data_IF_242418205191
#
_entry.id   IF_242418205191
#
_cell.length_a   1.000
_cell.length_b   1.000
_cell.length_c   1.000
_cell.angle_alpha   90.00
_cell.angle_beta   90.00
_cell.angle_gamma   90.00
#
_symmetry.space_group_name_H-M   'P 1'
#
loop_
_entity.id
_entity.type
_entity.pdbx_description
1 polymer ?
#
# COMPACT_ATOMS: atom_id res chain seq x y z
N UNK A 1 19.81 3.00 12.60
CA UNK A 1 18.19 3.45 12.58
C UNK A 1 17.88 2.17 13.43
N UNK A 2 18.16 1.47 14.05
CA UNK A 2 18.16 0.23 14.63
C UNK A 2 16.89 -0.53 14.14
N UNK A 3 16.88 -0.59 12.49
CA UNK A 3 16.94 -1.69 11.29
C UNK A 3 17.59 -2.35 10.65
N UNK A 4 17.15 -3.55 10.49
CA UNK A 4 17.87 -4.72 9.67
C UNK A 4 17.54 -4.36 8.17
N UNK A 5 18.55 -3.88 7.74
CA UNK A 5 18.64 -4.05 5.91
C UNK A 5 18.95 -5.04 4.92
N UNK A 6 17.96 -5.47 4.29
CA UNK A 6 18.47 -6.82 3.32
C UNK A 6 17.83 -5.86 1.96
N UNK A 7 17.96 -6.86 0.70
CA UNK A 7 18.06 -6.33 -0.57
C UNK A 7 17.59 -7.87 -0.89
N UNK A 8 16.41 -7.80 -1.69
CA UNK A 8 16.06 -8.97 -2.06
C UNK A 8 16.05 -8.47 -3.84
N UNK A 9 17.08 -9.01 -4.36
CA UNK A 9 17.06 -9.22 -6.07
C UNK A 9 16.16 -10.37 -6.77
N UNK A 10 15.78 -9.74 -7.71
CA UNK A 10 15.05 -10.59 -8.65
C UNK A 10 14.98 -10.32 -10.11
N UNK A 11 14.54 -11.44 -11.12
CA UNK A 11 14.99 -11.53 -11.85
C UNK A 11 13.14 -11.02 -12.74
N UNK A 12 13.56 -10.37 -13.58
CA UNK A 12 11.64 -10.23 -14.23
C UNK A 12 12.40 -10.86 -16.10
N UNK A 13 11.10 -11.24 -16.06
CA UNK A 13 10.81 -12.14 -17.79
C UNK A 13 11.25 -11.41 -18.33
N UNK A 14 11.32 -10.05 -18.52
CA UNK A 14 11.66 -8.85 -19.15
C UNK A 14 12.97 -8.26 -18.99
N UNK A 15 14.05 -8.86 -18.97
CA UNK A 15 15.31 -8.98 -18.82
C UNK A 15 15.43 -7.35 -19.42
N UNK A 16 15.39 -5.87 -18.62
CA UNK A 16 15.90 -5.09 -18.68
C UNK A 16 17.09 -4.61 -18.78
N UNK A 17 17.46 -4.77 -20.08
CA UNK A 17 18.99 -4.45 -20.49
C UNK A 17 20.19 -3.95 -19.46
N UNK A 18 20.22 -5.26 -18.54
CA UNK A 18 21.53 -5.05 -17.43
C UNK A 18 21.38 -4.22 -16.46
N UNK A 19 19.64 -4.17 -16.25
CA UNK A 19 18.75 -3.18 -14.85
C UNK A 19 18.86 -4.53 -13.84
N UNK A 20 19.61 -4.31 -12.64
CA UNK A 20 19.30 -5.05 -11.44
C UNK A 20 17.98 -4.56 -10.94
N UNK A 21 16.95 -5.69 -10.59
CA UNK A 21 15.24 -4.94 -10.11
C UNK A 21 15.72 -5.68 -8.57
N UNK A 22 15.47 -4.36 -7.71
CA UNK A 22 15.91 -4.76 -6.09
C UNK A 22 14.57 -4.30 -5.12
N UNK A 23 13.96 -5.11 -4.40
CA UNK A 23 13.03 -5.08 -3.73
C UNK A 23 13.67 -4.57 -2.30
N UNK A 24 13.56 -3.18 -1.13
CA UNK A 24 14.67 -2.93 -0.33
C UNK A 24 13.67 -3.13 1.00
N UNK A 25 14.23 -4.10 1.62
CA UNK A 25 13.57 -4.27 3.20
C UNK A 25 14.01 -4.02 4.69
N UNK A 26 13.05 -3.66 5.50
CA UNK A 26 14.01 -2.69 6.45
C UNK A 26 12.47 -3.75 7.69
N UNK A 27 13.92 -4.68 8.40
CA UNK A 27 12.98 -5.71 9.43
C UNK A 27 13.20 -4.81 10.75
N UNK A 28 12.45 -4.58 11.46
CA UNK A 28 12.54 -4.09 12.99
C UNK A 28 11.87 -5.41 13.72
N UNK A 29 12.86 -5.50 14.63
CA UNK A 29 12.73 -7.10 15.36
C UNK A 29 11.67 -6.67 16.79
N UNK A 30 10.42 -7.51 17.51
CA UNK A 30 10.08 -7.32 18.25
C UNK A 30 11.24 -7.13 19.74
N UNK A 31 10.54 -6.60 20.63
CA UNK A 31 11.24 -6.56 22.06
C UNK A 31 11.61 -7.64 22.60
N UNK A 32 11.20 -8.78 22.51
CA UNK A 32 11.28 -10.23 23.17
C UNK A 32 10.77 -10.96 21.77
N UNK A 33 11.47 -12.09 21.82
CA UNK A 33 11.44 -13.07 20.51
C UNK A 33 9.68 -13.55 20.97
N UNK A 34 8.86 -13.73 19.77
CA UNK A 34 7.85 -13.98 19.96
C UNK A 34 7.51 -14.54 18.59
N UNK A 35 6.85 -15.46 18.30
CA UNK A 35 6.67 -16.41 16.93
C UNK A 35 5.30 -15.67 16.38
N UNK A 36 5.18 -14.17 16.30
CA UNK A 36 3.72 -13.83 15.55
C UNK A 36 4.34 -13.34 13.96
N UNK A 37 3.11 -13.56 13.53
CA UNK A 37 3.81 -12.95 12.26
C UNK A 37 3.87 -11.54 12.02
N UNK A 38 5.02 -11.51 10.69
CA UNK A 38 4.78 -9.75 10.82
C UNK A 38 4.01 -9.19 9.93
N UNK A 39 3.93 -7.84 10.57
CA UNK A 39 3.21 -6.27 10.20
C UNK A 39 4.33 -6.34 8.69
N UNK A 40 3.21 -5.91 7.30
CA UNK A 40 4.07 -5.22 6.23
C UNK A 40 3.62 -4.02 5.99
N UNK A 41 4.69 -3.18 5.92
CA UNK A 41 4.56 -1.77 5.55
C UNK A 41 5.11 -1.75 4.07
N UNK A 42 4.35 -0.89 3.35
CA UNK A 42 4.57 -1.00 2.01
C UNK A 42 4.54 0.47 1.16
N UNK A 43 5.56 0.83 0.24
CA UNK A 43 5.29 1.70 -1.06
C UNK A 43 6.48 1.36 -2.16
N UNK A 44 5.78 1.66 -3.52
CA UNK A 44 6.64 1.67 -4.37
C UNK A 44 7.80 2.51 -4.71
N UNK A 45 8.47 2.45 -4.86
CA UNK A 45 10.11 3.80 -5.43
C UNK A 45 10.14 3.93 -6.81
N UNK A 46 9.82 3.18 -7.60
CA UNK A 46 9.95 3.28 -8.97
C UNK A 46 8.18 4.70 -9.46
N UNK A 47 8.61 5.50 -10.82
CA UNK A 47 8.07 5.98 -11.24
C UNK A 47 7.64 5.88 -12.88
N UNK A 48 6.58 6.48 -13.66
CA UNK A 48 6.44 6.24 -14.92
C UNK A 48 7.54 7.25 -15.86
N UNK A 49 8.15 6.82 -16.63
CA UNK A 49 8.78 7.36 -17.32
C UNK A 49 8.26 9.14 -17.64
N UNK A 50 8.80 10.16 -17.39
CA UNK A 50 8.61 11.22 -17.91
C UNK A 50 7.20 12.28 -16.82
N UNK A 51 7.13 11.39 -15.53
CA UNK A 51 6.50 11.67 -14.28
C UNK A 51 7.55 12.83 -13.90
N UNK A 52 7.16 13.55 -12.42
CA UNK A 52 8.07 13.48 -11.39
C UNK A 52 7.93 12.75 -10.52
N UNK A 53 7.10 11.75 -10.16
CA UNK A 53 6.77 10.67 -9.26
C UNK A 53 6.66 11.49 -7.85
N UNK A 54 5.98 12.72 -7.75
CA UNK A 54 6.01 13.56 -6.54
C UNK A 54 4.64 13.00 -5.62
N UNK A 55 3.86 12.32 -5.93
CA UNK A 55 2.74 11.71 -5.22
C UNK A 55 2.48 10.20 -5.85
N UNK A 56 2.92 10.02 -6.82
CA UNK A 56 2.94 8.85 -7.12
C UNK A 56 4.65 8.01 -7.61
N UNK A 57 5.20 7.58 -6.23
CA UNK A 57 5.21 7.28 -5.15
C UNK A 57 6.15 7.67 -4.27
N UNK A 58 6.59 9.25 -4.42
CA UNK A 58 7.48 9.76 -3.54
C UNK A 58 6.36 9.68 -2.46
N UNK A 59 5.14 10.34 -2.57
CA UNK A 59 4.37 10.76 -1.35
C UNK A 59 4.16 8.94 -0.19
N UNK A 60 4.04 7.99 -0.74
CA UNK A 60 3.76 6.59 -0.25
C UNK A 60 5.60 6.10 0.37
N UNK A 61 6.45 6.23 -0.64
CA UNK A 61 7.88 6.23 0.20
C UNK A 61 8.06 7.54 1.85
N UNK A 62 8.02 8.42 1.11
CA UNK A 62 8.19 9.36 2.44
C UNK A 62 7.26 8.97 3.75
N UNK A 63 5.96 8.42 3.49
CA UNK A 63 5.51 7.83 4.97
C UNK A 63 5.61 6.79 5.31
N UNK A 64 6.46 5.66 4.48
CA UNK A 64 7.20 4.46 4.59
C UNK A 64 7.90 4.68 5.60
N UNK A 65 9.26 5.82 5.28
CA UNK A 65 9.96 6.08 6.28
C UNK A 65 9.93 6.99 7.28
N UNK A 66 9.04 7.51 6.93
CA UNK A 66 8.50 8.18 8.54
C UNK A 66 7.69 7.18 9.74
N UNK A 67 7.03 6.39 8.47
CA UNK A 67 6.59 4.90 9.67
C UNK A 67 7.99 4.11 10.38
N UNK A 68 8.70 3.82 9.40
CA UNK A 68 9.70 3.69 9.91
C UNK A 68 11.15 4.06 10.80
N UNK A 69 11.06 5.48 10.96
CA UNK A 69 11.75 6.08 11.82
C UNK A 69 11.05 6.05 12.64
N UNK A 70 9.99 6.06 13.18
CA UNK A 70 9.04 6.23 14.29
C UNK A 70 8.93 4.61 15.14
N UNK A 71 8.66 3.77 14.10
CA UNK A 71 8.96 2.74 14.85
C UNK A 71 10.14 1.56 15.42
N UNK A 72 11.47 2.50 14.65
CA UNK A 72 12.60 1.58 14.94
C UNK A 72 13.10 1.82 16.29
N UNK A 73 12.33 3.16 16.93
CA UNK A 73 11.95 4.13 18.53
C UNK A 73 11.32 2.83 19.55
N UNK A 74 10.33 2.34 18.89
CA UNK A 74 9.45 1.95 19.66
C UNK A 74 9.61 0.57 20.44
N UNK A 75 9.46 -0.33 21.02
CA UNK A 75 9.20 -1.23 21.46
C UNK A 75 8.31 -2.05 20.57
N UNK A 76 8.11 -3.22 19.98
CA UNK A 76 7.06 -4.18 19.26
C UNK A 76 7.07 -5.26 19.77
N UNK A 77 5.74 -5.63 19.47
CA UNK A 77 5.43 -6.89 20.05
C UNK A 77 5.26 -8.15 19.09
N UNK A 78 5.55 -7.67 17.90
CA UNK A 78 5.60 -7.85 16.96
C UNK A 78 6.66 -7.69 15.55
N UNK A 79 7.30 -8.51 14.70
CA UNK A 79 8.07 -7.62 14.03
C UNK A 79 7.01 -7.25 12.46
N UNK A 80 8.21 -5.83 12.25
CA UNK A 80 7.12 -4.98 11.16
C UNK A 80 8.54 -5.39 10.13
N UNK A 81 8.10 -5.61 8.67
CA UNK A 81 8.63 -4.82 7.46
C UNK A 81 8.50 -3.92 6.85
N UNK A 82 9.33 -2.86 6.93
CA UNK A 82 8.67 -1.99 5.79
C UNK A 82 9.85 -2.05 4.53
N UNK A 83 9.00 -2.26 3.36
CA UNK A 83 9.27 -2.72 2.08
C UNK A 83 9.02 -2.01 1.03
N UNK A 84 10.49 -1.23 0.15
CA UNK A 84 10.12 -0.26 -0.97
C UNK A 84 10.54 -1.47 -2.00
N UNK A 85 8.77 -1.35 -2.53
CA UNK A 85 9.28 -2.25 -3.86
C UNK A 85 9.33 -1.83 -5.21
N UNK A 86 10.33 -2.15 -6.19
CA UNK A 86 10.42 -2.13 -7.25
C UNK A 86 9.86 -2.23 -7.81
N UNK A 87 9.58 -1.31 -9.46
CA UNK A 87 8.99 -2.33 -10.77
C UNK A 87 7.05 -2.19 -10.27
N UNK A 88 6.76 -1.31 -9.64
CA UNK A 88 5.35 -1.32 -9.50
C UNK A 88 4.56 -1.16 -10.70
N UNK A 89 5.04 -0.28 -11.79
CA UNK A 89 4.38 0.83 -12.70
C UNK A 89 5.10 -0.40 -14.11
N UNK A 90 3.64 -0.60 -15.00
CA UNK A 90 3.68 -0.60 -15.84
C UNK A 90 4.42 -0.09 -16.73
N UNK A 91 5.42 -0.02 -17.42
CA UNK A 91 6.29 1.01 -18.22
C UNK A 91 6.76 -0.30 -19.54
N UNK A 92 7.44 0.50 -20.82
CA UNK A 92 7.60 -0.75 -21.79
C UNK A 92 8.63 -2.01 -21.37
N UNK A 93 9.13 -1.19 -20.80
CA UNK A 93 9.88 -2.70 -20.16
C UNK A 93 8.95 -3.95 -18.82
N UNK A 94 7.91 -3.77 -18.60
CA UNK A 94 7.47 -4.64 -17.65
C UNK A 94 5.82 -4.17 -17.71
N UNK A 95 5.05 -5.58 -16.95
CA UNK A 95 3.64 -5.07 -16.81
C UNK A 95 3.36 -4.77 -15.35
N UNK A 96 4.41 -4.07 -14.44
CA UNK A 96 3.62 -3.41 -13.49
C UNK A 96 3.91 -4.33 -12.53
N UNK A 97 3.81 -4.62 -11.09
CA UNK A 97 3.42 -5.25 -9.92
C UNK A 97 4.45 -6.22 -9.37
N UNK A 98 5.64 -5.92 -10.40
CA UNK A 98 7.13 -7.39 -10.41
C UNK A 98 7.63 -7.32 -9.37
N UNK A 99 7.67 -6.17 -8.41
CA UNK A 99 8.48 -6.44 -7.15
C UNK A 99 7.48 -7.27 -6.38
N UNK A 100 6.41 -6.63 -5.85
CA UNK A 100 5.78 -6.99 -4.93
C UNK A 100 5.37 -8.32 -5.41
N UNK A 101 4.78 -9.09 -6.65
CA UNK A 101 4.98 -10.47 -7.24
C UNK A 101 6.18 -11.35 -6.57
N UNK A 102 7.20 -10.63 -6.91
CA UNK A 102 8.27 -11.44 -6.61
C UNK A 102 8.51 -11.60 -5.00
N UNK A 103 8.17 -10.63 -4.45
CA UNK A 103 7.96 -10.68 -2.90
C UNK A 103 7.78 -12.06 -2.21
N UNK A 104 6.38 -11.54 -2.49
CA UNK A 104 5.26 -12.71 -2.10
C UNK A 104 5.26 -13.90 -2.86
N UNK A 105 5.81 -14.35 -3.82
CA UNK A 105 6.36 -15.36 -4.52
C UNK A 105 7.42 -16.20 -3.50
N UNK A 106 8.26 -15.50 -3.43
CA UNK A 106 9.23 -15.94 -2.90
C UNK A 106 9.07 -16.46 -1.17
N UNK A 107 8.30 -15.73 -0.95
CA UNK A 107 7.48 -16.22 0.68
C UNK A 107 7.38 -18.30 0.63
N UNK A 108 8.28 -18.91 1.49
CA UNK A 108 7.89 -20.01 1.76
C UNK A 108 6.52 -20.43 2.14
N UNK A 109 6.47 -19.52 3.92
CA UNK A 109 5.26 -19.42 4.28
C UNK A 109 4.63 -17.99 4.11
N UNK A 110 3.40 -18.24 3.87
CA UNK A 110 2.78 -16.73 4.10
C UNK A 110 1.81 -16.90 4.88
N UNK A 111 1.65 -17.44 5.91
CA UNK A 111 1.11 -17.45 7.38
C UNK A 111 1.88 -16.87 7.90
N UNK A 112 3.28 -16.70 7.61
CA UNK A 112 4.44 -15.78 8.39
C UNK A 112 4.03 -13.99 8.15
N UNK A 113 3.28 -13.81 7.58
CA UNK A 113 2.81 -12.09 7.46
C UNK A 113 1.22 -12.14 8.03
N UNK A 114 0.85 -11.35 8.94
CA UNK A 114 -0.10 -10.56 9.42
C UNK A 114 -1.00 -10.22 8.75
N UNK A 115 -0.55 -9.00 7.65
CA UNK A 115 -0.93 -8.35 6.67
C UNK A 115 -0.18 -7.37 6.28
N UNK A 116 -0.34 -6.75 4.86
CA UNK A 116 0.05 -5.62 4.68
C UNK A 116 -1.05 -4.19 4.53
N UNK A 117 -0.20 -2.80 4.98
CA UNK A 117 -0.50 -1.32 4.68
C UNK A 117 0.18 -1.05 3.36
N UNK A 118 -0.07 -1.44 2.15
CA UNK A 118 0.49 -0.61 1.39
C UNK A 118 0.41 1.16 0.87
N UNK A 119 1.29 1.55 0.98
CA UNK A 119 1.15 3.20 0.54
C UNK A 119 1.12 3.40 -0.51
N UNK A 120 -0.19 3.93 -1.24
CA UNK A 120 -0.08 4.38 -2.26
C UNK A 120 -0.67 6.05 -2.53
N UNK A 121 -0.07 7.03 -2.87
CA UNK A 121 -0.85 8.34 -3.76
C UNK A 121 -1.17 9.09 -2.79
N UNK A 122 -0.50 9.07 -1.48
CA UNK A 122 -0.92 9.90 -0.17
C UNK A 122 -0.68 10.95 0.31
N UNK A 123 0.04 11.87 -0.51
CA UNK A 123 0.14 13.21 -0.97
C UNK A 123 -0.60 14.01 -1.67
N UNK A 124 -1.41 13.89 -2.22
CA UNK A 124 -2.53 14.54 -3.09
C UNK A 124 -3.40 14.90 -2.77
N UNK A 125 -3.84 16.39 -2.55
CA UNK A 125 -5.16 16.89 -2.06
C UNK A 125 -6.11 17.81 -3.46
N UNK A 126 -7.44 17.95 -3.53
CA UNK A 126 -7.96 18.19 -4.23
C UNK A 126 -9.35 19.19 -3.63
N UNK A 127 -9.71 20.26 -4.26
CA UNK A 127 -10.65 21.15 -4.07
C UNK A 127 -12.58 20.56 -4.29
N UNK A 128 -13.42 21.38 -3.98
CA UNK A 128 -14.66 20.74 -4.29
C UNK A 128 -14.79 20.52 -5.74
N UNK A 129 -15.52 19.21 -5.91
CA UNK A 129 -16.07 19.01 -7.32
C UNK A 129 -14.88 18.26 -8.15
N UNK A 130 -13.77 17.66 -7.61
CA UNK A 130 -12.60 17.16 -8.55
C UNK A 130 -12.79 15.82 -8.57
N UNK A 131 -13.48 15.20 -7.41
CA UNK A 131 -13.37 13.88 -7.68
C UNK A 131 -14.44 13.21 -8.46
N UNK A 132 -13.72 12.50 -9.35
CA UNK A 132 -14.89 11.55 -10.15
C UNK A 132 -15.10 10.15 -10.19
N UNK A 133 -15.77 9.38 -10.31
CA UNK A 133 -16.04 7.98 -10.37
C UNK A 133 -16.96 7.60 -11.65
N UNK A 134 -16.45 5.92 -11.57
CA UNK A 134 -16.78 5.66 -13.08
C UNK A 134 -18.40 5.56 -12.65
N UNK A 135 -19.37 5.35 -13.78
CA UNK A 135 -20.87 5.30 -14.31
C UNK A 135 -20.86 3.75 -13.66
N UNK A 136 -22.41 3.95 -12.26
CA UNK A 136 -22.53 2.82 -11.90
C UNK A 136 -21.63 2.48 -10.40
N UNK A 137 -20.86 3.76 -10.34
CA UNK A 137 -20.06 3.66 -8.30
C UNK A 137 -21.25 3.62 -7.24
N UNK A 138 -22.41 4.20 -7.61
CA UNK A 138 -23.14 4.99 -7.17
C UNK A 138 -23.64 3.43 -6.16
N UNK A 139 -24.57 2.93 -7.30
CA UNK A 139 -24.83 1.64 -6.93
C UNK A 139 -23.86 0.57 -6.55
N UNK A 140 -22.74 0.54 -6.58
CA UNK A 140 -22.49 -0.40 -6.15
C UNK A 140 -21.46 -0.33 -4.23
N UNK A 141 -21.01 0.67 -4.43
CA UNK A 141 -20.61 1.24 -3.10
C UNK A 141 -21.20 2.90 -2.60
N UNK A 142 -22.52 2.50 -2.94
CA UNK A 142 -23.80 3.61 -2.21
C UNK A 142 -23.05 4.83 -1.01
N UNK A 143 -22.71 3.46 0.04
CA UNK A 143 -22.30 3.99 1.30
C UNK A 143 -20.82 5.26 1.22
N UNK A 144 -20.26 4.68 0.46
CA UNK A 144 -18.65 5.72 -0.36
C UNK A 144 -19.16 6.76 -0.96
N UNK A 145 -20.05 6.16 -2.16
CA UNK A 145 -20.45 7.53 -2.72
C UNK A 145 -20.49 8.52 -2.24
N UNK A 146 -22.21 8.34 -1.07
CA UNK A 146 -22.93 9.33 -0.58
C UNK A 146 -21.76 10.20 0.53
N UNK A 147 -20.82 9.55 0.84
CA UNK A 147 -19.69 10.09 1.90
C UNK A 147 -18.97 11.06 1.20
N UNK A 148 -18.82 10.79 -0.35
CA UNK A 148 -17.91 11.87 -0.83
C UNK A 148 -18.78 13.08 -1.56
N UNK A 149 -19.86 12.76 -1.74
CA UNK A 149 -20.84 13.89 -2.16
C UNK A 149 -21.82 14.49 -1.20
N UNK A 150 -20.99 14.20 -0.05
CA UNK A 150 -22.09 15.42 1.38
C UNK A 150 -20.46 16.02 1.48
N UNK A 151 -19.07 15.69 1.04
CA UNK A 151 -18.24 16.63 0.74
C UNK A 151 -17.77 17.40 -0.16
N UNK A 152 -19.26 17.53 -1.20
CA UNK A 152 -18.78 18.05 -2.63
C UNK A 152 -17.63 17.58 -3.33
N UNK A 153 -17.38 16.47 -3.84
CA UNK A 153 -16.73 15.74 -4.49
C UNK A 153 -15.17 16.37 -3.93
N UNK A 154 -14.91 16.34 -2.64
CA UNK A 154 -13.21 16.80 -2.58
C UNK A 154 -12.55 15.45 -2.31
N UNK A 155 -11.19 15.71 -2.90
CA UNK A 155 -10.20 14.58 -2.43
C UNK A 155 -9.13 15.32 -1.82
N UNK A 156 -9.35 15.24 -0.36
CA UNK A 156 -9.09 15.66 0.86
C UNK A 156 -9.17 14.74 2.20
N UNK A 157 -9.34 13.65 1.57
CA UNK A 157 -9.51 12.17 2.72
C UNK A 157 -8.13 10.95 1.97
N UNK A 158 -8.05 9.93 2.75
CA UNK A 158 -7.49 8.67 2.65
C UNK A 158 -8.31 7.74 2.32
N UNK A 159 -8.61 7.15 1.33
CA UNK A 159 -8.98 5.83 0.72
C UNK A 159 -8.25 4.52 1.66
N UNK A 160 -8.93 3.74 2.73
CA UNK A 160 -8.30 2.47 2.39
C UNK A 160 -9.21 1.43 1.93
N UNK A 161 -8.53 0.69 0.81
CA UNK A 161 -9.41 -0.10 0.25
C UNK A 161 -8.93 -1.62 0.59
N UNK A 162 -10.13 -2.37 1.73
CA UNK A 162 -9.34 -3.53 2.18
C UNK A 162 -10.14 -4.93 1.55
N UNK A 163 -9.73 -6.15 1.84
CA UNK A 163 -10.54 -7.50 1.54
C UNK A 163 -10.06 -8.32 2.28
N UNK A 164 -11.30 -9.15 2.45
CA UNK A 164 -10.98 -10.32 3.42
C UNK A 164 -10.54 -9.90 5.10
N UNK A 165 -9.84 -10.61 5.38
CA UNK A 165 -8.87 -10.31 6.75
C UNK A 165 -8.35 -8.84 6.73
N UNK A 166 -8.23 -8.17 5.75
CA UNK A 166 -7.63 -7.10 5.97
C UNK A 166 -8.61 -5.75 6.14
N UNK A 167 -10.05 -6.18 6.35
CA UNK A 167 -10.93 -5.43 6.64
C UNK A 167 -10.77 -4.61 8.03
N UNK A 168 -10.32 -5.62 8.72
CA UNK A 168 -10.12 -5.72 9.97
C UNK A 168 -9.15 -4.72 10.40
N UNK A 169 -8.46 -4.67 9.63
CA UNK A 169 -6.93 -3.82 9.83
C UNK A 169 -7.15 -2.41 9.51
N UNK A 170 -8.28 -2.19 8.30
CA UNK A 170 -8.90 -1.02 7.72
C UNK A 170 -9.34 -0.01 8.86
N UNK A 171 -10.27 -0.79 9.34
CA UNK A 171 -11.59 -0.59 10.10
C UNK A 171 -10.38 -0.16 11.68
N UNK A 172 -9.17 -0.78 12.02
CA UNK A 172 -8.40 -0.59 13.24
C UNK A 172 -7.82 0.95 13.29
N UNK A 173 -7.21 1.13 11.36
CA UNK A 173 -6.62 2.39 10.97
C UNK A 173 -7.37 3.02 11.16
N UNK A 174 -8.50 3.22 10.40
CA UNK A 174 -9.84 4.31 10.79
C UNK A 174 -9.99 4.97 12.08
N UNK A 175 -10.07 3.87 13.18
CA UNK A 175 -10.54 4.36 14.75
C UNK A 175 -8.93 4.93 14.92
N UNK A 176 -7.70 4.32 14.64
CA UNK A 176 -6.68 4.83 15.24
C UNK A 176 -6.29 6.57 14.53
N UNK A 177 -6.56 6.60 13.17
CA UNK A 177 -6.92 7.94 12.67
C UNK A 177 -7.76 8.87 13.51
N UNK A 178 -9.19 8.51 13.04
CA UNK A 178 -10.08 9.19 14.11
C UNK A 178 -10.02 9.90 15.46
N UNK A 179 -9.43 8.75 16.09
CA UNK A 179 -8.69 9.37 17.60
C UNK A 179 -6.95 10.30 17.60
N UNK A 180 -6.45 10.10 16.64
CA UNK A 180 -4.90 10.59 16.92
C UNK A 180 -4.74 11.91 16.11
N UNK A 181 -5.44 12.23 14.63
CA UNK A 181 -5.57 12.57 14.12
C UNK A 181 -6.40 13.06 13.30
N UNK A 182 -7.57 13.76 14.45
CA UNK A 182 -8.80 14.07 13.66
C UNK A 182 -9.61 15.20 12.92
N UNK A 183 -8.46 15.83 12.41
CA UNK A 183 -8.71 16.50 10.75
C UNK A 183 -8.55 15.39 9.76
N UNK A 184 -8.05 14.21 9.68
CA UNK A 184 -8.17 13.13 8.57
C UNK A 184 -8.85 12.73 8.58
N UNK A 185 -9.75 13.00 7.43
CA UNK A 185 -10.84 12.35 6.40
C UNK A 185 -10.29 10.85 6.26
N UNK A 186 -10.69 9.80 6.47
CA UNK A 186 -10.81 8.30 6.22
C UNK A 186 -11.92 8.04 5.37
N UNK A 187 -11.63 7.31 4.16
CA UNK A 187 -12.68 6.51 3.75
C UNK A 187 -12.55 4.90 3.59
N UNK A 188 -13.14 4.28 4.75
CA UNK A 188 -12.96 2.62 4.11
C UNK A 188 -14.09 2.00 2.99
N UNK A 189 -13.30 1.35 1.95
CA UNK A 189 -13.69 0.76 1.03
C UNK A 189 -13.45 -0.56 1.54
N UNK A 190 -14.40 -1.62 1.70
CA UNK A 190 -14.65 -3.04 1.64
C UNK A 190 -14.81 -3.49 0.21
N UNK A 191 -14.19 -3.87 -0.03
CA UNK A 191 -14.16 -5.02 -1.43
C UNK A 191 -14.50 -6.48 -0.56
N UNK A 192 -15.47 -7.17 -1.07
CA UNK A 192 -15.65 -8.28 -0.84
C UNK A 192 -15.74 -9.45 -2.53
N UNK A 193 -15.62 -8.64 -3.56
CA UNK A 193 -15.98 -9.47 -5.00
C UNK A 193 -15.24 -8.74 -5.66
N UNK A 194 -14.50 -9.23 -6.87
CA UNK A 194 -14.04 -8.73 -8.30
C UNK A 194 -15.15 -8.06 -9.27
N UNK A 195 -15.45 -6.89 -9.05
CA UNK A 195 -16.51 -6.55 -10.38
C UNK A 195 -15.96 -5.47 -11.36
N UNK A 196 -15.73 -5.81 -12.30
CA UNK A 196 -15.22 -4.81 -13.65
C UNK A 196 -15.14 -3.14 -13.64
N UNK A 197 -16.29 -2.92 -12.91
CA UNK A 197 -15.82 -1.26 -12.31
C UNK A 197 -14.96 -1.33 -11.65
N UNK A 198 -14.48 -2.45 -10.93
CA UNK A 198 -13.23 -1.60 -9.27
C UNK A 198 -11.92 -2.37 -9.85
N UNK A 199 -11.60 -2.72 -11.32
CA UNK A 199 -10.49 -3.69 -11.91
C UNK A 199 -9.31 -2.73 -11.40
N UNK A 200 -9.25 -0.96 -11.46
CA UNK A 200 -8.17 -0.18 -11.07
C UNK A 200 -7.55 -0.40 -9.58
N UNK A 201 -8.50 -1.11 -8.66
CA UNK A 201 -8.39 -1.27 -7.64
C UNK A 201 -7.02 -2.41 -7.14
N UNK A 202 -6.57 -3.27 -8.23
CA UNK A 202 -5.90 -4.09 -8.19
C UNK A 202 -4.48 -3.95 -8.97
N UNK A 203 -4.29 -2.65 -9.06
CA UNK A 203 -3.59 -1.89 -9.82
C UNK A 203 -1.97 -1.38 -9.46
N UNK A 204 -2.08 -1.88 -7.88
CA UNK A 204 -1.04 -1.81 -6.44
C UNK A 204 -0.51 -2.78 -6.35
N UNK A 205 0.59 -2.57 -5.83
CA UNK A 205 1.21 -3.36 -5.10
C UNK A 205 0.69 -4.91 -3.54
N UNK A 206 -0.15 -4.19 -3.25
CA UNK A 206 -1.26 -5.06 -2.79
C UNK A 206 -1.63 -6.54 -3.85
N UNK A 207 -2.74 -5.95 -4.55
CA UNK A 207 -3.05 -7.53 -5.56
C UNK A 207 -2.54 -8.53 -5.55
N UNK A 208 -1.06 -8.97 -5.83
CA UNK A 208 -0.39 -10.06 -5.25
C UNK A 208 -0.66 -10.71 -4.62
N UNK A 209 -0.98 -10.01 -3.17
CA UNK A 209 -1.07 -10.35 -1.97
C UNK A 209 -1.84 -10.73 -1.36
N UNK A 210 -3.26 -10.48 -2.59
CA UNK A 210 -4.81 -10.97 -2.21
C UNK A 210 -4.92 -11.87 -3.30
N UNK A 211 -4.02 -12.26 -4.14
CA UNK A 211 -3.98 -13.49 -5.27
C UNK A 211 -3.60 -14.74 -4.29
N UNK A 212 -2.62 -14.43 -3.27
CA UNK A 212 -1.57 -15.12 -2.37
C UNK A 212 -2.53 -16.18 -1.63
#
# INVERSE_FOLDING_TARGET
CGLEISRQSYKTAHELAGRSCINIIGLKSPASPQELPSLLVSAHYDTVHGSSGADDNASGVAALLECARLLSKTQLRRPVQFIAFDMEETQPEGPGLVGSSAFIESAVDKSAYAGLYNLEMVGYTSGPGTQGYPPGFQLILPGVYERVRQRDFRGDFIAIVAQGSGIEMARRFADAAGRWVPNLSVLNIEVNYTLPILADIFRSDHAPFWAA
#
